data_IF_312067749682
#
_entry.id   IF_312067749682
#
_cell.length_a   1.000
_cell.length_b   1.000
_cell.length_c   1.000
_cell.angle_alpha   90.00
_cell.angle_beta   90.00
_cell.angle_gamma   90.00
#
_symmetry.space_group_name_H-M   'P 1'
#
loop_
_entity.id
_entity.type
_entity.pdbx_description
1 polymer ?
#
# COMPACT_ATOMS: atom_id res chain seq x y z
N UNK A 1 -33.19 38.53 26.39
CA UNK A 1 -35.43 38.04 25.46
C UNK A 1 -35.21 38.96 24.35
N UNK A 2 -36.06 38.22 23.11
CA UNK A 2 -35.61 38.54 21.85
C UNK A 2 -34.43 37.95 20.95
N UNK A 3 -34.47 37.08 20.19
CA UNK A 3 -35.41 36.55 19.37
C UNK A 3 -35.56 37.47 18.11
N UNK A 4 -34.55 37.77 17.32
CA UNK A 4 -35.08 37.55 15.76
C UNK A 4 -34.60 36.47 14.85
N UNK A 5 -35.91 35.96 14.66
CA UNK A 5 -36.02 34.89 13.46
C UNK A 5 -36.14 35.78 12.18
N UNK A 6 -34.76 35.30 11.29
CA UNK A 6 -34.82 35.61 10.19
C UNK A 6 -35.01 34.46 9.00
N UNK A 7 -35.41 34.39 8.21
CA UNK A 7 -35.83 32.42 7.28
C UNK A 7 -34.60 32.73 6.08
N UNK A 8 -34.45 31.65 5.57
CA UNK A 8 -33.88 31.35 4.39
C UNK A 8 -33.72 32.29 3.39
N UNK A 9 -32.36 31.72 2.65
CA UNK A 9 -32.73 30.84 1.45
C UNK A 9 -31.85 29.88 2.01
N UNK A 10 -31.90 28.37 1.23
CA UNK A 10 -31.92 27.32 0.89
C UNK A 10 -31.23 27.43 -0.67
N UNK A 11 -29.98 28.38 -0.94
CA UNK A 11 -29.07 28.51 -2.13
C UNK A 11 -28.42 27.25 -2.07
N UNK A 12 -28.64 26.65 -3.52
CA UNK A 12 -27.92 25.91 -4.03
C UNK A 12 -27.08 24.31 -3.70
N UNK A 13 -28.04 23.64 -3.47
CA UNK A 13 -27.82 22.17 -4.07
C UNK A 13 -27.42 21.78 -5.68
N UNK A 14 -26.58 22.48 -6.06
CA UNK A 14 -25.75 22.42 -7.57
C UNK A 14 -24.84 22.52 -7.85
N UNK A 15 -23.86 22.22 -6.60
CA UNK A 15 -22.64 21.62 -7.56
C UNK A 15 -22.17 20.11 -7.09
N UNK A 16 -22.17 20.18 -8.57
CA UNK A 16 -22.57 18.54 -9.11
C UNK A 16 -21.95 17.21 -8.54
N UNK A 17 -22.34 16.10 -7.95
CA UNK A 17 -21.44 14.73 -7.93
C UNK A 17 -21.09 14.57 -9.15
N UNK A 18 -19.72 15.20 -9.27
CA UNK A 18 -18.76 14.68 -10.13
C UNK A 18 -18.02 13.02 -9.68
N UNK A 19 -19.20 12.40 -10.50
CA UNK A 19 -18.61 10.68 -10.32
C UNK A 19 -17.47 10.66 -11.35
N UNK A 20 -16.36 11.50 -10.88
CA UNK A 20 -15.06 11.13 -11.47
C UNK A 20 -14.47 9.06 -11.26
N UNK A 21 -15.77 8.75 -12.18
CA UNK A 21 -14.95 7.28 -12.31
C UNK A 21 -13.80 7.53 -13.26
N UNK A 22 -12.65 7.66 -12.56
CA UNK A 22 -11.56 7.41 -12.60
C UNK A 22 -11.55 5.67 -12.93
N UNK A 23 -11.91 5.18 -13.89
CA UNK A 23 -11.53 3.47 -14.33
C UNK A 23 -10.54 3.60 -14.86
N UNK A 24 -9.37 3.97 -14.19
CA UNK A 24 -7.79 3.95 -14.20
C UNK A 24 -7.76 2.49 -13.51
N UNK A 25 -7.85 0.95 -13.70
CA UNK A 25 -7.48 0.14 -14.00
C UNK A 25 -5.72 0.74 -13.19
N UNK A 26 -5.99 0.32 -11.84
CA UNK A 26 -4.58 0.49 -11.75
C UNK A 26 -3.60 -0.23 -12.24
N UNK A 27 -2.45 0.27 -13.34
CA UNK A 27 -1.64 -0.84 -13.70
C UNK A 27 -1.14 -1.64 -13.35
N UNK A 28 -1.31 -3.50 -13.51
CA UNK A 28 -1.03 -4.58 -12.62
C UNK A 28 0.18 -4.45 -12.32
N UNK A 29 0.70 -3.96 -10.70
CA UNK A 29 1.68 -4.01 -10.14
C UNK A 29 2.39 -4.99 -10.66
N UNK A 30 3.83 -4.44 -11.00
CA UNK A 30 4.95 -4.99 -11.37
C UNK A 30 5.77 -5.73 -10.31
N UNK A 31 4.71 -7.01 -9.52
CA UNK A 31 5.00 -7.94 -8.96
C UNK A 31 6.42 -8.34 -8.50
N UNK A 32 7.06 -8.57 -10.04
CA UNK A 32 8.03 -9.10 -9.87
C UNK A 32 9.18 -8.30 -9.87
N UNK A 33 9.54 -7.36 -10.16
CA UNK A 33 9.61 -6.13 -9.38
C UNK A 33 10.19 -5.66 -7.98
N UNK A 34 8.96 -5.82 -7.98
CA UNK A 34 8.24 -5.73 -6.94
C UNK A 34 9.36 -6.52 -5.45
N UNK A 35 8.75 -7.99 -5.59
CA UNK A 35 9.65 -8.71 -5.34
C UNK A 35 11.05 -9.06 -5.62
N UNK A 36 12.02 -8.57 -6.09
CA UNK A 36 13.38 -8.70 -7.01
C UNK A 36 13.91 -7.15 -5.92
N UNK A 37 13.58 -6.21 -5.87
CA UNK A 37 13.06 -4.91 -5.29
C UNK A 37 13.64 -5.56 -3.57
N UNK A 38 12.27 -6.31 -3.15
CA UNK A 38 12.50 -6.41 -1.14
C UNK A 38 13.18 -7.89 -1.20
N UNK A 39 13.91 -8.67 -2.18
CA UNK A 39 15.11 -9.93 -2.05
C UNK A 39 16.37 -8.80 -1.82
N UNK A 40 16.64 -7.88 -2.93
CA UNK A 40 17.83 -7.15 -2.50
C UNK A 40 17.70 -6.20 -1.10
N UNK A 41 16.76 -5.55 -1.24
CA UNK A 41 16.83 -4.98 0.20
C UNK A 41 16.84 -5.88 1.83
N UNK A 42 15.91 -7.52 1.53
CA UNK A 42 16.20 -8.42 2.54
C UNK A 42 17.86 -8.60 2.58
N UNK A 43 18.41 -8.89 1.57
CA UNK A 43 20.17 -9.41 1.38
C UNK A 43 20.51 -8.16 1.97
N UNK A 44 20.40 -6.46 1.66
CA UNK A 44 21.03 -5.75 2.57
C UNK A 44 20.87 -5.53 3.93
N UNK A 45 19.41 -5.83 4.49
CA UNK A 45 19.44 -5.84 5.74
C UNK A 45 20.15 -7.23 6.44
N UNK A 46 19.89 -8.02 5.60
CA UNK A 46 20.99 -9.38 6.61
C UNK A 46 22.25 -8.99 6.61
N UNK A 47 22.50 -8.33 6.15
CA UNK A 47 24.36 -8.02 5.41
C UNK A 47 25.18 -9.87 5.77
N UNK A 48 25.99 -9.55 6.83
CA UNK A 48 27.02 -10.24 6.47
C UNK A 48 26.45 -11.52 7.74
N UNK A 49 25.17 -11.62 8.43
CA UNK A 49 24.72 -12.59 8.29
C UNK A 49 24.09 -13.46 7.61
N UNK A 50 23.46 -13.18 6.59
CA UNK A 50 23.11 -13.65 5.03
C UNK A 50 21.51 -13.72 5.28
N UNK A 51 21.00 -14.13 4.36
CA UNK A 51 19.62 -14.42 4.25
C UNK A 51 19.61 -15.97 4.18
N UNK A 52 18.30 -16.14 5.28
CA UNK A 52 17.95 -17.78 5.53
C UNK A 52 16.46 -18.26 4.63
N UNK A 53 15.91 -17.21 4.60
CA UNK A 53 14.70 -17.33 3.75
C UNK A 53 14.40 -16.21 2.81
N UNK A 54 13.70 -15.82 1.77
CA UNK A 54 13.25 -14.97 1.26
C UNK A 54 12.01 -15.33 0.77
N UNK A 55 10.95 -15.18 1.18
CA UNK A 55 9.56 -15.61 0.26
C UNK A 55 8.97 -14.02 -0.31
N UNK A 56 8.45 -14.17 -1.80
CA UNK A 56 7.72 -12.62 -1.90
C UNK A 56 6.28 -13.54 -2.56
N UNK A 57 5.16 -13.85 -2.32
CA UNK A 57 4.16 -13.93 -3.00
C UNK A 57 3.67 -12.80 -3.50
N UNK A 58 3.11 -12.32 -4.66
CA UNK A 58 2.58 -11.39 -5.65
C UNK A 58 1.62 -12.03 -5.95
N UNK A 59 0.01 -11.64 -5.98
CA UNK A 59 -0.89 -12.27 -6.46
C UNK A 59 -2.17 -10.75 -7.16
N UNK A 60 -2.66 -10.63 -7.64
CA UNK A 60 -3.63 -9.77 -8.40
C UNK A 60 -4.82 -9.49 -7.40
N UNK A 61 -5.02 -10.41 -6.51
CA UNK A 61 -6.34 -10.62 -5.88
C UNK A 61 -6.13 -10.71 -4.24
N UNK A 62 -4.79 -11.26 -4.15
CA UNK A 62 -4.45 -11.80 -2.41
C UNK A 62 -3.45 -10.81 -1.95
N UNK A 63 -3.11 -9.64 -2.68
CA UNK A 63 -1.98 -8.88 -2.39
C UNK A 63 -0.49 -9.57 -3.09
N UNK A 64 0.40 -8.15 -1.82
CA UNK A 64 1.66 -8.81 -2.28
C UNK A 64 2.21 -9.46 -0.41
N UNK A 65 2.36 -10.73 -0.25
CA UNK A 65 2.92 -10.74 0.76
C UNK A 65 4.71 -11.26 0.70
N UNK A 66 5.22 -10.78 1.52
CA UNK A 66 6.37 -11.18 1.62
C UNK A 66 7.18 -11.41 2.63
N UNK A 67 8.19 -12.19 2.96
CA UNK A 67 8.90 -12.49 4.17
C UNK A 67 10.33 -13.24 3.86
N UNK A 68 11.08 -11.63 4.67
CA UNK A 68 12.79 -11.62 4.56
C UNK A 68 12.94 -12.62 6.40
N UNK A 69 13.69 -13.41 6.22
CA UNK A 69 14.64 -14.05 7.58
C UNK A 69 16.33 -14.24 7.19
N UNK A 70 16.77 -13.51 8.34
CA UNK A 70 17.78 -13.68 8.13
C UNK A 70 18.62 -14.59 9.39
N UNK A 71 19.48 -14.92 9.19
CA UNK A 71 20.47 -15.87 9.75
C UNK A 71 20.20 -15.28 10.82
N UNK A 72 19.91 -16.21 12.32
CA UNK A 72 20.10 -15.61 13.45
C UNK A 72 22.26 -15.49 13.77
N UNK A 73 22.06 -14.31 14.51
CA UNK A 73 23.79 -13.82 15.02
C UNK A 73 24.42 -15.26 15.59
N UNK A 74 25.06 -16.01 15.28
CA UNK A 74 25.32 -17.63 15.51
C UNK A 74 24.93 -18.63 15.11
N UNK A 75 23.79 -18.91 14.43
CA UNK A 75 23.70 -19.72 13.46
C UNK A 75 24.57 -19.47 12.28
N UNK A 76 26.23 -19.93 12.74
CA UNK A 76 27.35 -20.58 11.50
C UNK A 76 26.64 -21.86 11.05
N UNK A 77 26.42 -21.99 9.82
CA UNK A 77 26.68 -22.76 8.75
C UNK A 77 28.04 -23.60 8.82
#
# INVERSE_FOLDING_TARGET
MMRTLLLLPLAGLLAGCISFSSSESPAPPDYATFCQEKESQCAAVCGNAGVQAFSCKAAPREGIDYQCQCNKPGQRL
#
